data_IF_236126690588
#
_entry.id   IF_236126690588
#
_cell.length_a   1.000
_cell.length_b   1.000
_cell.length_c   1.000
_cell.angle_alpha   90.00
_cell.angle_beta   90.00
_cell.angle_gamma   90.00
#
_symmetry.space_group_name_H-M   'P 1'
#
loop_
_entity.id
_entity.type
_entity.pdbx_description
1 polymer ?
#
# COMPACT_ATOMS: atom_id res chain seq x y z
N UNK A 1 18.25 16.06 -10.05
CA UNK A 1 19.07 14.65 -9.77
C UNK A 1 18.29 13.86 -9.51
N UNK A 2 17.36 13.52 -8.04
CA UNK A 2 16.54 12.62 -7.88
C UNK A 2 15.27 12.44 -9.13
N UNK A 3 15.28 12.86 -10.34
CA UNK A 3 14.33 12.53 -11.31
C UNK A 3 14.04 11.42 -12.30
N UNK A 4 15.11 10.63 -11.81
CA UNK A 4 15.86 9.74 -12.59
C UNK A 4 15.64 8.42 -12.03
N UNK A 5 15.85 8.40 -10.57
CA UNK A 5 16.38 7.18 -10.09
C UNK A 5 15.12 6.13 -10.35
N UNK A 6 13.70 6.56 -10.57
CA UNK A 6 12.89 5.64 -10.87
C UNK A 6 12.56 4.97 -11.95
N UNK A 7 13.97 5.30 -13.32
CA UNK A 7 13.88 4.90 -14.29
C UNK A 7 14.37 3.48 -14.32
N UNK A 8 15.22 3.59 -12.83
CA UNK A 8 16.69 2.28 -12.76
C UNK A 8 15.66 0.97 -11.87
N UNK A 9 14.48 1.49 -11.77
CA UNK A 9 13.89 0.33 -10.97
C UNK A 9 12.94 -0.09 -11.39
N UNK A 10 12.65 0.19 -12.55
CA UNK A 10 11.38 -0.49 -13.68
C UNK A 10 12.33 -1.71 -13.97
N UNK A 11 13.52 -1.60 -14.52
CA UNK A 11 13.74 -3.40 -15.05
C UNK A 11 13.89 -4.11 -13.66
N UNK A 12 13.66 -4.28 -12.27
CA UNK A 12 13.00 -5.17 -11.14
C UNK A 12 12.03 -5.78 -11.74
N UNK A 13 10.65 -4.91 -12.30
CA UNK A 13 9.29 -5.21 -12.80
C UNK A 13 9.31 -5.53 -14.68
N UNK A 14 10.24 -6.18 -15.06
CA UNK A 14 10.60 -6.36 -16.44
C UNK A 14 10.51 -7.55 -16.81
N UNK A 15 9.45 -8.51 -17.78
CA UNK A 15 9.35 -9.68 -18.37
C UNK A 15 11.13 -10.27 -18.60
N UNK A 16 11.99 -9.73 -19.19
CA UNK A 16 13.16 -10.18 -19.18
C UNK A 16 14.04 -10.60 -18.16
N UNK A 17 14.19 -11.99 -17.59
CA UNK A 17 15.42 -11.94 -16.55
C UNK A 17 16.13 -11.57 -16.37
N UNK A 18 17.19 -11.53 -17.48
CA UNK A 18 18.27 -10.51 -18.00
C UNK A 18 18.18 -9.27 -17.68
N UNK A 19 17.25 -9.14 -18.20
CA UNK A 19 16.71 -7.68 -18.04
C UNK A 19 17.00 -7.36 -16.19
N UNK A 20 15.99 -7.99 -15.75
CA UNK A 20 15.50 -7.84 -14.37
C UNK A 20 16.87 -8.77 -13.38
N UNK A 21 17.78 -9.35 -13.76
CA UNK A 21 19.07 -9.68 -13.15
C UNK A 21 20.07 -8.61 -13.07
N UNK A 22 20.40 -7.66 -14.07
CA UNK A 22 21.30 -6.92 -14.89
C UNK A 22 20.65 -5.92 -13.47
N UNK A 23 19.60 -5.29 -13.37
CA UNK A 23 19.13 -3.97 -12.83
C UNK A 23 19.52 -4.32 -11.56
N UNK A 24 19.06 -5.60 -11.22
CA UNK A 24 19.61 -6.07 -9.73
C UNK A 24 21.08 -5.68 -9.24
N UNK A 25 21.74 -6.41 -10.04
CA UNK A 25 22.99 -6.29 -9.81
C UNK A 25 23.76 -4.88 -9.62
N UNK A 26 23.30 -3.97 -10.78
CA UNK A 26 23.86 -2.43 -10.98
C UNK A 26 23.01 -1.46 -9.77
N UNK A 27 21.67 -2.07 -8.98
CA UNK A 27 21.76 -1.48 -8.42
C UNK A 27 21.63 -1.61 -6.93
N UNK A 28 22.00 -3.27 -7.00
CA UNK A 28 23.33 -3.50 -5.53
C UNK A 28 24.31 -2.75 -5.21
N UNK A 29 25.01 -2.54 -6.61
CA UNK A 29 26.03 -2.10 -6.61
C UNK A 29 26.13 -0.59 -6.31
N UNK A 30 25.35 0.09 -6.72
CA UNK A 30 25.20 1.58 -6.47
C UNK A 30 24.49 1.42 -5.71
N UNK A 31 23.50 0.88 -4.39
CA UNK A 31 23.24 1.46 -3.50
C UNK A 31 24.33 1.27 -2.33
N UNK A 32 24.88 -0.08 -2.22
CA UNK A 32 26.51 -0.70 -1.24
C UNK A 32 27.06 0.09 -1.30
N UNK A 33 27.37 0.68 -2.27
CA UNK A 33 28.75 2.00 -2.34
C UNK A 33 27.76 3.47 -1.92
N UNK A 34 26.98 3.78 -1.98
CA UNK A 34 26.11 4.99 -1.67
C UNK A 34 26.19 6.27 -2.52
N UNK A 35 26.25 5.43 -3.70
CA UNK A 35 26.22 6.42 -5.29
C UNK A 35 24.47 6.47 -5.28
N UNK A 36 23.55 5.96 -4.67
CA UNK A 36 22.32 6.34 -5.20
C UNK A 36 22.01 6.07 -3.58
N UNK A 37 21.02 7.01 -2.91
CA UNK A 37 20.29 7.14 -1.90
C UNK A 37 18.79 6.28 -2.20
N UNK A 38 18.87 5.37 -1.70
CA UNK A 38 17.69 4.94 -1.32
C UNK A 38 16.23 5.25 -1.05
N UNK A 39 14.95 5.41 -1.25
CA UNK A 39 14.23 6.05 -0.64
C UNK A 39 13.30 5.78 -1.41
N UNK A 40 11.92 5.10 -0.63
CA UNK A 40 10.47 4.88 -1.72
C UNK A 40 10.34 3.14 -2.22
N UNK A 41 11.78 2.70 -2.38
CA UNK A 41 12.09 1.99 -3.43
C UNK A 41 13.24 0.47 -2.90
N UNK A 42 13.24 0.51 -2.00
CA UNK A 42 13.26 -1.02 -0.98
C UNK A 42 12.60 -2.31 -1.38
N UNK A 43 11.17 -1.11 -1.41
CA UNK A 43 10.24 -2.71 -1.76
C UNK A 43 9.52 -3.17 -2.99
N UNK A 44 10.93 -2.72 -4.35
CA UNK A 44 10.69 -3.48 -5.38
C UNK A 44 11.51 -4.49 -5.35
N UNK A 45 13.30 -4.05 -4.27
CA UNK A 45 13.93 -5.37 -4.31
C UNK A 45 13.72 -6.36 -3.42
N UNK A 46 12.77 -6.14 -2.16
CA UNK A 46 12.31 -6.88 -1.36
C UNK A 46 11.46 -7.69 -1.78
N UNK A 47 10.51 -7.40 -2.92
CA UNK A 47 10.09 -8.99 -3.55
C UNK A 47 10.79 -9.75 -4.34
N UNK A 48 11.94 -9.25 -4.73
CA UNK A 48 12.30 -9.99 -5.54
C UNK A 48 12.93 -11.02 -4.60
N UNK A 49 13.43 -11.01 -3.10
CA UNK A 49 13.14 -11.90 -2.29
C UNK A 49 12.94 -13.60 -2.84
N UNK A 50 11.86 -13.29 -3.14
CA UNK A 50 10.93 -14.01 -3.61
C UNK A 50 10.26 -14.63 -5.23
N UNK A 51 11.33 -13.80 -5.73
CA UNK A 51 11.45 -14.31 -7.30
C UNK A 51 11.41 -15.70 -7.67
N UNK A 52 10.54 -16.32 -8.26
CA UNK A 52 10.66 -17.31 -9.42
C UNK A 52 11.79 -17.99 -9.42
N UNK A 53 12.57 -17.04 -10.07
CA UNK A 53 14.42 -17.26 -10.68
C UNK A 53 14.78 -17.31 -9.86
N UNK A 54 15.34 -18.21 -9.06
CA UNK A 54 16.42 -18.72 -7.57
C UNK A 54 17.36 -17.70 -7.80
N UNK A 55 18.43 -17.39 -9.05
CA UNK A 55 19.31 -16.72 -8.78
C UNK A 55 19.14 -14.54 -8.52
N UNK A 56 17.21 -14.35 -8.85
CA UNK A 56 17.68 -13.41 -8.21
C UNK A 56 16.68 -13.33 -6.77
N UNK A 57 16.31 -14.08 -6.33
CA UNK A 57 16.21 -14.67 -5.32
C UNK A 57 17.61 -14.52 -4.33
N UNK A 58 18.93 -15.04 -4.75
CA UNK A 58 19.52 -15.26 -4.34
C UNK A 58 20.63 -13.81 -4.05
N UNK A 59 20.22 -12.73 -5.63
CA UNK A 59 21.10 -11.92 -5.63
C UNK A 59 19.98 -10.59 -4.61
N UNK A 60 18.94 -11.11 -4.38
CA UNK A 60 17.71 -10.01 -3.97
C UNK A 60 18.22 -10.20 -2.48
N UNK A 61 18.80 -11.71 -1.64
CA UNK A 61 18.71 -12.08 -0.21
C UNK A 61 19.93 -11.89 -0.20
N UNK A 62 21.08 -11.14 -1.22
CA UNK A 62 22.58 -11.19 -0.63
C UNK A 62 22.45 -9.63 -0.44
N UNK A 63 21.69 -9.01 -1.62
CA UNK A 63 21.47 -7.22 -1.20
C UNK A 63 20.93 -6.70 0.45
N UNK A 64 20.28 -7.66 0.88
CA UNK A 64 20.03 -7.30 2.33
C UNK A 64 21.18 -7.39 3.03
N UNK A 65 21.35 -8.87 2.91
CA UNK A 65 22.71 -8.84 4.24
C UNK A 65 23.76 -7.93 3.90
N UNK A 66 24.49 -7.80 2.85
CA UNK A 66 25.46 -6.75 2.60
C UNK A 66 24.64 -5.64 3.30
N UNK A 67 23.91 -5.04 2.51
CA UNK A 67 23.14 -3.93 3.15
C UNK A 67 23.44 -3.70 4.99
N UNK A 68 22.76 -4.80 5.19
CA UNK A 68 22.66 -5.05 6.91
C UNK A 68 24.50 -5.06 7.49
N UNK A 69 24.83 -4.91 6.61
CA UNK A 69 26.59 -4.85 6.94
C UNK A 69 26.87 -3.80 7.28
N UNK A 70 26.62 -3.13 6.04
CA UNK A 70 27.15 -1.88 5.93
C UNK A 70 26.32 -0.67 6.60
N UNK A 71 25.32 -0.41 6.71
CA UNK A 71 24.62 0.36 7.17
C UNK A 71 23.50 -0.88 7.86
N UNK A 72 23.48 -0.83 9.09
CA UNK A 72 22.71 -1.34 10.55
C UNK A 72 21.54 -0.54 10.34
N UNK A 73 21.62 0.47 9.92
CA UNK A 73 20.39 1.47 10.10
C UNK A 73 19.27 1.61 9.15
N UNK A 74 19.98 1.17 8.04
CA UNK A 74 19.19 1.20 6.83
C UNK A 74 18.14 0.56 6.43
N UNK A 75 18.04 -0.52 7.02
CA UNK A 75 17.04 -1.49 7.16
C UNK A 75 16.22 -1.08 7.96
N UNK A 76 16.23 -0.64 8.98
CA UNK A 76 15.65 0.25 10.18
C UNK A 76 14.52 1.42 9.88
N UNK A 77 15.13 2.37 8.82
CA UNK A 77 14.64 3.34 8.64
C UNK A 77 13.78 3.16 7.14
N UNK A 78 13.80 2.49 6.69
CA UNK A 78 13.08 2.63 5.50
C UNK A 78 12.08 0.82 5.84
N UNK A 79 11.87 0.42 6.53
CA UNK A 79 11.40 -0.40 7.17
C UNK A 79 9.18 0.15 7.22
N UNK A 80 8.83 0.87 7.60
CA UNK A 80 7.75 1.45 7.18
C UNK A 80 7.40 2.14 6.07
N UNK A 81 7.95 1.88 5.22
CA UNK A 81 7.90 2.70 3.60
C UNK A 81 7.83 0.97 2.82
N UNK A 82 8.87 0.30 3.13
CA UNK A 82 8.82 -1.26 2.70
C UNK A 82 7.34 -2.00 2.86
N UNK A 83 6.94 -1.88 4.45
CA UNK A 83 5.63 -2.31 4.33
C UNK A 83 4.70 -1.56 3.74
N UNK A 84 5.09 -0.53 3.94
CA UNK A 84 3.53 0.30 2.56
C UNK A 84 3.39 0.22 1.82
N UNK A 85 4.80 -0.03 1.02
CA UNK A 85 4.67 -0.16 -0.76
C UNK A 85 4.04 -2.05 -0.88
N UNK A 86 4.35 -2.37 0.25
CA UNK A 86 3.89 -4.05 -0.08
C UNK A 86 2.65 -4.56 0.64
N UNK A 87 2.03 -3.46 1.49
CA UNK A 87 0.73 -3.80 1.77
C UNK A 87 -0.31 -3.78 0.86
N UNK A 88 -0.04 -2.17 0.36
CA UNK A 88 -1.18 -1.24 -0.12
C UNK A 88 -0.67 -0.72 -1.68
N UNK A 89 -1.53 -0.55 -2.23
CA UNK A 89 -1.72 0.17 -3.74
C UNK A 89 -1.37 -0.38 -4.97
N UNK A 90 -0.60 0.12 -5.65
CA UNK A 90 -0.14 -1.06 -7.22
C UNK A 90 0.72 -1.84 -7.07
N UNK A 91 1.48 -1.66 -6.25
CA UNK A 91 2.71 -2.21 -5.92
C UNK A 91 2.21 -3.24 -4.65
N UNK A 92 1.40 -3.94 -4.01
CA UNK A 92 1.24 -4.45 -3.05
C UNK A 92 1.27 -5.96 -3.36
N UNK A 93 1.54 -7.21 -2.66
CA UNK A 93 1.63 -8.22 -2.48
C UNK A 93 0.44 -9.51 -2.10
N UNK A 94 0.19 -9.97 -2.23
CA UNK A 94 -0.19 -11.04 -1.52
C UNK A 94 0.35 -11.29 0.36
N UNK A 95 -0.69 -12.04 0.66
CA UNK A 95 -0.45 -11.77 2.33
C UNK A 95 0.90 -13.11 2.58
N UNK A 96 0.60 -14.38 1.68
CA UNK A 96 1.92 -15.23 2.10
C UNK A 96 3.48 -14.59 1.29
N UNK A 97 3.45 -14.02 0.00
CA UNK A 97 3.94 -13.12 -0.14
C UNK A 97 4.83 -11.86 0.61
N UNK A 98 3.88 -10.97 1.34
CA UNK A 98 4.43 -10.38 2.03
C UNK A 98 5.07 -11.07 3.03
N UNK A 99 4.35 -11.74 4.04
CA UNK A 99 5.10 -12.60 5.05
C UNK A 99 6.55 -12.95 4.85
N UNK A 100 6.49 -13.93 4.14
CA UNK A 100 8.10 -14.51 3.65
C UNK A 100 8.80 -13.39 3.30
N UNK A 101 8.47 -11.88 2.67
CA UNK A 101 10.02 -11.08 2.41
C UNK A 101 9.99 -10.50 3.70
N UNK A 102 9.05 -10.13 4.71
CA UNK A 102 9.11 -9.70 5.91
C UNK A 102 9.91 -10.18 7.20
N UNK A 103 9.59 -11.47 7.21
CA UNK A 103 10.17 -12.90 7.65
C UNK A 103 11.86 -12.66 7.18
N UNK A 104 12.10 -12.61 5.98
CA UNK A 104 13.82 -11.70 5.53
C UNK A 104 13.83 -11.06 5.78
N UNK A 105 13.47 -10.12 6.04
CA UNK A 105 14.03 -8.65 6.46
C UNK A 105 14.11 -8.20 7.32
N UNK A 106 13.54 -9.19 8.50
CA UNK A 106 13.10 -9.36 9.78
C UNK A 106 14.82 -9.81 10.53
N UNK A 107 15.30 -10.87 9.72
CA UNK A 107 16.47 -11.41 10.21
C UNK A 107 17.42 -10.47 10.46
N UNK A 108 17.80 -9.56 9.76
CA UNK A 108 18.60 -8.65 9.48
C UNK A 108 18.68 -7.17 10.50
N UNK A 109 17.40 -7.40 11.77
CA UNK A 109 16.95 -6.50 12.61
C UNK A 109 17.84 -6.84 13.73
N UNK A 110 19.08 -7.65 14.28
CA UNK A 110 19.95 -7.78 15.47
C UNK A 110 19.62 -7.14 17.03
N UNK A 111 19.53 -5.43 16.55
CA UNK A 111 19.85 -4.84 17.82
C UNK A 111 18.27 -4.41 18.66
N UNK A 112 18.54 -4.61 20.10
CA UNK A 112 17.14 -4.37 20.64
C UNK A 112 16.82 -2.77 20.68
N UNK A 113 18.02 -1.71 20.26
CA UNK A 113 17.54 -0.66 20.20
C UNK A 113 16.55 -0.09 19.12
N UNK A 114 16.56 -1.10 18.01
CA UNK A 114 16.19 -0.89 16.73
C UNK A 114 14.48 -1.35 17.13
N UNK A 115 14.44 -2.99 17.52
CA UNK A 115 13.48 -3.34 17.83
C UNK A 115 12.39 -1.85 18.53
N UNK A 116 12.46 -1.64 19.85
CA UNK A 116 12.27 -0.61 20.67
C UNK A 116 11.67 0.16 20.06
N UNK A 117 12.61 0.87 18.96
CA UNK A 117 11.99 2.46 18.13
C UNK A 117 11.22 1.82 17.03
N UNK A 118 11.39 0.50 16.59
CA UNK A 118 10.45 -0.18 15.60
C UNK A 118 8.57 -0.07 16.15
N UNK A 119 8.66 -1.09 17.49
CA UNK A 119 7.48 -1.35 18.02
C UNK A 119 6.95 0.19 17.74
N UNK A 120 7.39 1.48 19.02
CA UNK A 120 7.05 3.29 18.41
C UNK A 120 6.70 3.55 17.34
N UNK A 121 7.26 3.20 15.88
CA UNK A 121 7.37 3.51 14.57
C UNK A 121 5.59 2.44 13.82
N UNK A 122 5.88 1.62 14.36
CA UNK A 122 4.76 0.55 14.44
C UNK A 122 3.01 0.81 14.88
N UNK A 123 3.17 0.97 16.03
CA UNK A 123 2.01 1.88 16.71
C UNK A 123 1.88 3.00 16.72
N UNK A 124 2.86 4.20 16.16
CA UNK A 124 2.32 5.25 15.49
C UNK A 124 1.55 5.59 14.12
N UNK A 125 2.20 4.23 13.20
CA UNK A 125 1.43 4.17 12.32
C UNK A 125 -0.11 3.38 11.92
N UNK A 126 0.09 2.85 13.57
CA UNK A 126 -1.37 2.19 13.09
C UNK A 126 -2.65 3.25 13.45
N UNK A 127 -2.89 4.31 14.06
CA UNK A 127 -3.03 5.70 13.84
C UNK A 127 -3.70 6.22 12.13
N UNK A 128 -2.36 5.82 11.83
CA UNK A 128 -2.83 6.78 9.98
C UNK A 128 -3.02 5.67 9.00
N UNK A 129 -3.44 3.88 9.19
CA UNK A 129 -3.92 3.40 8.43
C UNK A 129 -5.38 2.99 8.98
N UNK A 130 -6.48 3.26 7.70
CA UNK A 130 -8.10 2.69 7.44
C UNK A 130 -8.06 1.16 7.13
N UNK A 131 -7.54 0.70 6.51
CA UNK A 131 -7.33 -0.48 5.24
C UNK A 131 -7.34 -1.77 6.37
N UNK A 132 -7.88 -2.88 6.34
CA UNK A 132 -7.92 -4.14 6.88
C UNK A 132 -6.97 -5.02 6.39
N UNK A 133 -6.47 -4.55 5.29
CA UNK A 133 -4.81 -5.35 4.75
C UNK A 133 -3.39 -4.64 5.64
N UNK A 134 -3.82 -3.52 5.92
CA UNK A 134 -2.31 -2.69 6.60
C UNK A 134 -2.34 -2.85 7.96
N UNK A 135 -3.57 -2.55 8.82
CA UNK A 135 -3.42 -3.18 10.21
C UNK A 135 -3.00 -4.29 10.18
N UNK A 136 -3.23 -5.57 9.37
CA UNK A 136 -2.94 -6.82 9.72
C UNK A 136 -1.44 -7.58 9.64
N UNK A 137 -1.33 -6.79 7.94
CA UNK A 137 0.49 -6.30 8.05
C UNK A 137 1.14 -5.74 9.33
N UNK A 138 0.70 -4.89 9.15
CA UNK A 138 1.62 -4.28 10.98
C UNK A 138 1.47 -4.68 11.71
N UNK A 139 0.67 -5.77 12.37
CA UNK A 139 0.37 -6.35 13.35
C UNK A 139 1.33 -7.84 13.12
N UNK A 140 1.58 -8.60 12.04
CA UNK A 140 2.03 -9.16 11.99
C UNK A 140 3.73 -8.61 12.04
N UNK A 141 3.65 -7.71 11.15
CA UNK A 141 5.50 -7.15 11.35
C UNK A 141 5.93 -6.75 12.77
N UNK A 142 5.21 -6.65 13.94
CA UNK A 142 5.26 -6.28 16.04
C UNK A 142 5.69 -8.32 15.95
N UNK A 143 4.59 -9.09 15.52
CA UNK A 143 4.53 -10.27 15.83
C UNK A 143 6.64 -10.58 15.27
N UNK A 144 6.95 -10.31 14.10
CA UNK A 144 8.42 -10.53 13.92
C UNK A 144 9.49 -10.18 15.20
N UNK A 145 9.50 -9.29 16.11
CA UNK A 145 9.93 -8.93 17.34
C UNK A 145 10.44 -10.21 17.87
N UNK A 146 11.59 -9.85 18.29
CA UNK A 146 11.77 -10.75 19.54
C UNK A 146 11.93 -10.54 21.03
N UNK A 147 11.38 -9.16 21.03
CA UNK A 147 11.16 -8.80 22.47
C UNK A 147 11.61 -8.87 23.45
N UNK A 148 13.17 -8.94 23.01
CA UNK A 148 14.11 -9.44 24.27
C UNK A 148 14.39 -8.07 25.24
N UNK A 149 14.26 -7.12 24.84
CA UNK A 149 13.99 -6.06 25.75
C UNK A 149 12.80 -5.59 26.59
N UNK A 150 12.48 -5.40 27.49
CA UNK A 150 11.61 -4.87 28.31
C UNK A 150 11.00 -3.69 27.82
N UNK A 151 11.43 -2.96 27.36
CA UNK A 151 11.59 -1.68 27.10
C UNK A 151 10.85 -1.74 25.63
N UNK A 152 10.85 -2.83 24.98
CA UNK A 152 10.13 -2.95 23.61
C UNK A 152 9.00 -3.43 24.22
N UNK A 153 8.64 -3.99 24.91
CA UNK A 153 7.57 -4.57 25.69
C UNK A 153 6.60 -3.17 26.02
N UNK A 154 6.93 -2.52 26.73
CA UNK A 154 6.68 -0.86 27.50
C UNK A 154 6.27 -0.42 26.49
N UNK A 155 7.09 0.28 25.25
CA UNK A 155 6.75 0.81 23.76
C UNK A 155 5.13 -0.33 23.61
N UNK A 156 4.98 -0.77 23.74
CA UNK A 156 3.51 -1.69 23.19
C UNK A 156 2.20 -1.51 23.71
N UNK A 157 2.59 -1.51 25.27
CA UNK A 157 1.31 -1.37 26.34
C UNK A 157 1.51 0.13 25.86
N UNK A 158 1.82 1.07 26.30
CA UNK A 158 2.53 2.43 25.75
C UNK A 158 1.42 2.71 24.69
N UNK A 159 1.68 1.97 23.60
CA UNK A 159 1.10 1.98 22.23
C UNK A 159 -0.01 1.53 22.02
N UNK A 160 -1.19 0.97 23.16
CA UNK A 160 -2.46 -0.11 23.30
C UNK A 160 -3.12 1.13 23.10
N UNK A 161 -3.57 2.61 23.17
CA UNK A 161 -4.62 3.39 22.52
C UNK A 161 -4.64 3.62 20.95
N UNK A 162 -3.15 3.43 20.37
CA UNK A 162 -3.28 3.48 18.71
C UNK A 162 -4.08 2.34 18.17
N UNK A 163 -4.29 0.88 18.45
CA UNK A 163 -4.35 0.55 17.95
C UNK A 163 -5.66 -0.76 18.50
N UNK A 164 -6.44 -0.13 19.99
CA UNK A 164 -7.17 -0.47 20.60
C UNK A 164 -8.53 -0.69 19.86
N UNK A 165 -8.73 -0.07 19.20
CA UNK A 165 -9.85 -0.35 18.07
C UNK A 165 -9.87 -1.29 17.17
N UNK A 166 -8.74 -2.16 16.47
CA UNK A 166 -8.32 -2.68 15.71
C UNK A 166 -8.01 -4.45 15.95
N UNK A 167 -8.26 -4.57 17.65
CA UNK A 167 -8.14 -5.52 18.60
C UNK A 167 -9.28 -6.74 18.17
N UNK A 168 -10.50 -6.53 17.54
CA UNK A 168 -11.43 -7.18 17.33
C UNK A 168 -11.04 -7.71 16.15
N UNK A 169 -10.18 -8.17 14.94
CA UNK A 169 -10.22 -8.66 14.01
C UNK A 169 -8.97 -10.07 14.29
N UNK A 170 -9.76 -10.96 13.73
CA UNK A 170 -8.88 -12.47 14.18
C UNK A 170 -7.54 -12.46 13.86
N UNK A 171 -6.75 -11.75 12.68
CA UNK A 171 -5.70 -11.46 12.63
C UNK A 171 -4.48 -10.75 13.12
N UNK A 172 -4.94 -9.67 13.07
CA UNK A 172 -4.50 -9.01 14.24
C UNK A 172 -4.33 -9.38 15.54
N UNK A 173 -5.45 -9.70 16.42
CA UNK A 173 -5.21 -10.50 17.20
C UNK A 173 -4.59 -11.90 17.86
N UNK A 174 -4.60 -12.70 16.82
CA UNK A 174 -3.85 -13.84 16.28
C UNK A 174 -2.00 -13.02 16.95
N UNK A 175 -2.11 -12.10 15.68
CA UNK A 175 -0.38 -11.43 15.78
C UNK A 175 -0.23 -11.04 17.53
N UNK A 176 -1.19 -10.68 18.21
CA UNK A 176 -0.42 -9.97 19.51
C UNK A 176 -0.58 -11.27 20.42
N UNK A 177 -1.35 -12.59 20.52
CA UNK A 177 -1.18 -14.02 20.95
C UNK A 177 0.24 -14.65 21.07
N UNK A 178 0.70 -14.06 19.48
CA UNK A 178 1.93 -14.68 19.29
C UNK A 178 2.78 -13.67 19.81
N UNK A 179 3.19 -12.25 19.64
CA UNK A 179 3.93 -11.83 20.66
C UNK A 179 3.38 -12.35 22.05
N UNK A 180 2.34 -12.14 23.07
CA UNK A 180 2.37 -12.57 24.29
C UNK A 180 2.89 -13.78 24.55
N UNK A 181 3.04 -14.98 23.30
CA UNK A 181 3.29 -16.57 23.58
C UNK A 181 5.55 -15.98 23.50
N UNK A 182 5.68 -15.38 22.56
CA UNK A 182 7.21 -14.74 22.24
C UNK A 182 7.69 -14.19 24.19
N UNK A 183 6.75 -13.12 24.38
CA UNK A 183 7.51 -12.22 25.34
C UNK A 183 7.31 -13.46 26.52
N UNK A 184 6.43 -14.63 26.63
CA UNK A 184 6.29 -15.16 27.86
C UNK A 184 7.80 -16.43 28.23
N UNK A 185 7.89 -16.42 26.55
CA UNK A 185 9.55 -17.38 26.42
C UNK A 185 10.84 -16.53 26.81
N UNK A 186 10.59 -15.39 27.47
CA UNK A 186 11.86 -14.56 27.52
C UNK A 186 12.11 -15.07 29.25
N UNK A 187 13.20 -15.23 29.90
CA UNK A 187 13.26 -15.19 30.89
C UNK A 187 13.06 -14.25 32.19
N UNK A 188 12.78 -12.76 31.37
CA UNK A 188 12.84 -11.63 32.02
C UNK A 188 11.30 -11.56 32.53
N UNK A 189 10.37 -12.43 31.50
CA UNK A 189 8.90 -11.92 31.34
C UNK A 189 8.05 -12.81 32.34
N UNK A 190 8.70 -13.84 32.88
CA UNK A 190 8.27 -14.56 34.15
C UNK A 190 7.81 -13.34 35.21
N UNK A 191 6.19 -13.22 35.79
CA UNK A 191 5.96 -13.07 37.27
C UNK A 191 6.15 -11.22 36.81
N UNK A 192 6.06 -10.70 35.38
CA UNK A 192 6.16 -8.98 35.40
C UNK A 192 4.52 -9.14 35.15
N UNK A 193 4.04 -8.27 36.43
CA UNK A 193 2.50 -7.61 36.40
C UNK A 193 2.34 -7.04 35.41
N UNK A 194 2.71 -6.11 34.56
CA UNK A 194 2.44 -5.43 33.14
C UNK A 194 2.48 -6.27 32.31
N UNK A 195 2.51 -7.38 31.81
CA UNK A 195 2.37 -8.69 31.14
C UNK A 195 0.90 -9.21 31.16
N UNK A 196 0.48 -9.62 32.68
CA UNK A 196 -0.85 -10.09 32.71
C UNK A 196 -2.12 -9.10 32.45
N UNK A 197 -1.46 -7.75 33.39
CA UNK A 197 -2.72 -6.66 32.64
C UNK A 197 -2.55 -6.24 31.63
N UNK A 198 -1.57 -6.32 30.50
CA UNK A 198 -1.62 -5.97 29.07
C UNK A 198 -2.52 -7.57 28.34
N UNK A 199 -2.84 -8.42 28.89
CA UNK A 199 -3.02 -10.18 27.87
C UNK A 199 -4.74 -9.51 28.89
N UNK A 200 -4.62 -9.24 29.94
CA UNK A 200 -6.10 -8.92 29.95
C UNK A 200 -7.02 -7.43 29.63
N UNK A 201 -6.62 -6.59 28.97
CA UNK A 201 -6.47 -5.38 28.44
C UNK A 201 -6.77 -5.59 27.04
N UNK A 202 -5.73 -6.29 25.98
CA UNK A 202 -5.77 -7.19 25.18
C UNK A 202 -6.93 -7.65 24.98
N UNK A 203 -7.35 -8.62 25.35
CA UNK A 203 -8.90 -9.62 25.80
C UNK A 203 -9.97 -8.60 25.96
N UNK A 204 -10.33 -7.27 27.10
CA UNK A 204 -11.41 -6.91 27.27
C UNK A 204 -11.68 -5.63 25.95
N UNK A 205 -10.11 -5.48 25.31
CA UNK A 205 -10.68 -4.71 23.74
C UNK A 205 -11.21 -5.41 22.59
N UNK A 206 -10.66 -6.93 22.55
CA UNK A 206 -11.31 -7.25 21.89
C UNK A 206 -12.75 -7.75 22.23
N UNK A 207 -13.06 -8.22 23.31
CA UNK A 207 -14.56 -8.50 23.66
C UNK A 207 -15.58 -6.84 23.40
N UNK A 208 -14.99 -6.14 23.98
CA UNK A 208 -15.53 -4.76 23.72
C UNK A 208 -15.62 -4.58 22.11
N UNK A 209 -14.65 -4.64 21.48
CA UNK A 209 -14.50 -4.32 19.98
C UNK A 209 -15.50 -5.14 19.05
N UNK A 210 -15.77 -6.39 19.27
CA UNK A 210 -16.85 -7.41 18.52
C UNK A 210 -18.63 -6.70 19.26
N UNK A 211 -18.44 -6.03 20.48
CA UNK A 211 -19.75 -5.79 20.79
C UNK A 211 -19.93 -4.94 19.93
N UNK A 212 -19.16 -3.33 19.69
CA UNK A 212 -19.51 -2.26 19.58
C UNK A 212 -19.33 -2.46 17.87
N UNK A 213 -18.87 -3.68 17.14
CA UNK A 213 -19.02 -3.91 15.57
C UNK A 213 -20.24 -4.77 15.95
N UNK A 214 -20.59 -5.16 16.84
CA UNK A 214 -22.13 -6.14 16.41
C UNK A 214 -22.89 -5.01 16.63
N UNK A 215 -23.20 -3.83 17.65
CA UNK A 215 -23.93 -2.96 17.89
C UNK A 215 -23.89 -2.20 16.32
N UNK A 216 -22.87 -1.97 15.65
CA UNK A 216 -22.83 -1.03 14.45
C UNK A 216 -23.62 -1.81 13.44
N UNK A 217 -23.44 -2.98 13.14
CA UNK A 217 -23.68 -3.97 12.24
C UNK A 217 -25.34 -4.02 12.43
N UNK A 218 -25.97 -3.92 13.75
CA UNK A 218 -27.31 -3.93 14.48
C UNK A 218 -27.98 -2.96 13.95
N UNK A 219 -27.73 -1.68 13.99
CA UNK A 219 -27.49 -0.18 13.54
C UNK A 219 -27.69 0.11 12.12
N UNK A 220 -27.08 -0.76 11.68
CA UNK A 220 -26.96 -0.01 9.70
C UNK A 220 -28.19 -1.35 9.53
N UNK A 221 -27.91 -2.28 9.65
CA UNK A 221 -29.40 -3.52 9.18
C UNK A 221 -30.57 -2.66 9.46
N UNK A 222 -30.53 -1.83 10.97
CA UNK A 222 -32.16 -1.34 10.78
C UNK A 222 -32.27 0.10 10.28
N UNK A 223 -31.34 1.01 9.89
CA UNK A 223 -31.24 1.93 8.89
C UNK A 223 -31.23 1.64 7.59
N UNK A 224 -30.73 0.43 7.15
CA UNK A 224 -30.85 -0.30 5.57
C UNK A 224 -32.46 -0.70 5.49
N UNK A 225 -32.99 -1.28 6.79
CA UNK A 225 -34.39 -2.00 6.77
C UNK A 225 -35.74 -0.44 6.67
N UNK A 226 -34.62 0.49 7.57
CA UNK A 226 -35.60 1.39 7.65
C UNK A 226 -35.77 2.08 6.43
N UNK A 227 -35.10 2.88 5.43
CA UNK A 227 -34.35 3.30 4.44
C UNK A 227 -35.46 2.30 3.23
N UNK A 228 -35.04 0.70 3.43
CA UNK A 228 -35.84 0.26 2.10
C UNK A 228 -37.44 0.06 2.26
N UNK A 229 -37.95 0.66 3.94
CA UNK A 229 -39.30 0.75 4.29
C UNK A 229 -39.86 1.92 3.80
N UNK A 230 -39.08 3.20 4.29
CA UNK A 230 -39.22 4.33 3.64
C UNK A 230 -39.75 4.54 1.91
N UNK A 231 -38.94 3.84 1.23
CA UNK A 231 -39.01 3.81 -0.11
C UNK A 231 -40.10 2.73 -0.50
N UNK A 232 -40.85 1.87 -0.14
CA UNK A 232 -41.30 1.62 -0.32
C UNK A 232 -42.89 1.58 0.00
N UNK A 233 -42.98 2.91 1.03
CA UNK A 233 -44.11 3.86 1.38
C UNK A 233 -44.14 5.18 -0.44
N UNK A 234 -43.31 5.46 -0.61
CA UNK A 234 -43.05 6.92 -1.50
C UNK A 234 -43.40 6.44 -2.62
N UNK A 235 -43.59 4.91 -3.12
CA UNK A 235 -44.09 4.12 -4.37
C UNK A 235 -45.76 4.05 -4.32
N UNK A 236 -46.16 4.23 -3.43
CA UNK A 236 -47.51 3.96 -3.12
C UNK A 236 -48.52 4.93 -2.69
N UNK A 237 -48.27 6.00 -3.05
CA UNK A 237 -49.02 7.00 -3.17
C UNK A 237 -49.86 7.17 -4.92
N UNK A 238 -50.85 7.15 -5.34
CA UNK A 238 -51.36 7.67 -6.45
C UNK A 238 -51.28 9.02 -6.33
N UNK A 239 -51.08 9.80 -7.88
CA UNK A 239 -51.13 11.33 -7.88
C UNK A 239 -52.64 11.30 -7.95
N UNK A 240 -52.85 12.87 -7.09
CA UNK A 240 -53.83 13.29 -7.72
C UNK A 240 -54.62 14.10 -8.33
N UNK A 241 -56.12 13.95 -8.84
CA UNK A 241 -56.82 13.90 -10.23
C UNK A 241 -56.36 15.23 -10.86
N UNK A 242 -55.82 15.75 -11.77
CA UNK A 242 -55.87 17.26 -12.22
C UNK A 242 -57.24 17.78 -12.68
N UNK A 243 -57.72 18.86 -12.31
CA UNK A 243 -58.37 19.70 -12.81
C UNK A 243 -57.53 20.68 -13.59
N UNK A 244 -58.12 21.56 -14.63
CA UNK A 244 -57.60 22.22 -15.55
C UNK A 244 -58.48 24.03 -15.33
N UNK A 245 -57.17 24.81 -16.10
CA UNK A 245 -57.11 26.37 -16.07
C UNK A 245 -57.20 27.49 -14.52
N UNK A 246 -56.19 28.28 -14.95
CA UNK A 246 -55.05 28.61 -16.03
C UNK A 246 -54.70 30.10 -15.75
N UNK A 247 -53.25 30.60 -16.18
CA UNK A 247 -52.30 31.54 -16.05
C UNK A 247 -52.53 31.89 -14.44
N UNK A 248 -51.55 32.98 -14.20
CA UNK A 248 -50.49 33.81 -14.36
C UNK A 248 -49.36 34.28 -13.10
N UNK A 249 -48.29 34.12 -13.07
CA UNK A 249 -47.36 34.53 -13.62
C UNK A 249 -46.14 34.06 -13.45
N UNK A 250 -44.78 34.64 -13.47
CA UNK A 250 -43.52 34.55 -13.20
C UNK A 250 -43.15 34.47 -12.08
N UNK A 251 -41.84 34.15 -11.28
CA UNK A 251 -40.16 33.46 -11.13
C UNK A 251 -39.57 32.75 -10.45
N UNK A 252 -39.07 31.64 -10.63
CA UNK A 252 -38.09 30.94 -9.81
C UNK A 252 -37.28 30.07 -10.57
N UNK A 253 -36.06 30.59 -9.98
CA UNK A 253 -34.68 30.01 -10.82
C UNK A 253 -34.45 28.46 -9.85
N UNK A 254 -34.59 27.41 -10.70
CA UNK A 254 -33.97 25.87 -10.87
C UNK A 254 -32.59 25.54 -10.90
N UNK A 255 -32.10 25.11 -9.90
CA UNK A 255 -30.90 24.50 -10.43
C UNK A 255 -30.70 22.66 -9.50
N UNK A 256 -31.06 21.74 -10.49
CA UNK A 256 -30.56 20.59 -10.12
C UNK A 256 -30.02 19.28 -11.24
N UNK A 257 -29.29 19.47 -12.04
CA UNK A 257 -28.58 18.12 -12.98
C UNK A 257 -29.47 16.85 -13.78
N UNK A 258 -29.17 16.50 -14.40
CA UNK A 258 -28.90 15.67 -15.14
C UNK A 258 -28.93 13.89 -14.25
N UNK A 259 -29.26 13.13 -14.66
CA UNK A 259 -29.13 12.28 -15.62
C UNK A 259 -30.01 11.36 -16.03
N UNK A 260 -30.52 10.69 -17.52
CA UNK A 260 -30.74 9.70 -17.73
C UNK A 260 -30.67 9.57 -19.34
N UNK A 261 -29.14 9.04 -19.62
CA UNK A 261 -29.86 9.14 -21.30
C UNK A 261 -30.10 7.30 -21.75
N UNK A 262 -30.35 7.20 -22.89
CA UNK A 262 -30.24 5.57 -23.49
C UNK A 262 -30.86 5.59 -24.77
N UNK A 263 -30.37 5.28 -25.86
CA UNK A 263 -30.71 4.24 -26.56
C UNK A 263 -30.67 4.05 -27.95
N UNK A 264 -29.69 4.35 -29.16
CA UNK A 264 -29.73 4.07 -30.44
C UNK A 264 -30.94 4.23 -31.46
N UNK A 265 -30.22 4.91 -32.50
CA UNK A 265 -30.43 4.56 -33.96
C UNK A 265 -29.90 4.05 -34.97
N UNK A 266 -30.38 3.45 -36.05
CA UNK A 266 -29.13 3.12 -36.87
C UNK A 266 -29.73 3.51 -38.51
N UNK A 267 -28.81 3.76 -39.44
CA UNK A 267 -29.00 3.89 -40.85
C UNK A 267 -28.36 4.55 -42.20
N UNK A 268 -27.39 3.22 -42.41
CA UNK A 268 -26.65 3.16 -43.84
C UNK A 268 -26.60 4.28 -44.68
N UNK A 269 -24.84 4.39 -45.18
CA UNK A 269 -24.60 4.94 -46.99
C UNK A 269 -24.87 5.64 -46.89
N UNK A 270 -24.02 6.55 -47.99
CA UNK A 270 -23.23 6.38 -49.31
C UNK A 270 -21.73 7.35 -49.63
N UNK A 271 -21.06 6.76 -50.07
CA UNK A 271 -19.64 7.53 -51.09
C UNK A 271 -19.98 7.53 -52.37
N UNK A 272 -19.31 7.68 -53.18
CA UNK A 272 -18.07 8.95 -53.64
C UNK A 272 -18.05 9.88 -53.80
N UNK A 273 -16.79 10.31 -53.82
CA UNK A 273 -15.86 11.19 -55.13
C UNK A 273 -14.62 11.65 -55.19
N UNK A 274 -14.18 12.25 -56.15
CA UNK A 274 -12.63 12.14 -56.33
C UNK A 274 -12.10 13.57 -56.33
N UNK A 275 -11.23 14.86 -56.28
CA UNK A 275 -10.09 15.15 -56.84
C UNK A 275 -8.81 16.04 -55.84
N UNK A 276 -8.01 16.37 -56.54
CA UNK A 276 -6.60 16.30 -56.36
C UNK A 276 -5.97 17.55 -56.81
N UNK A 277 -5.20 18.79 -56.25
CA UNK A 277 -3.91 18.70 -57.03
C UNK A 277 -2.69 18.28 -56.20
N UNK A 278 -1.34 17.88 -56.19
CA UNK A 278 -0.15 18.11 -56.82
C UNK A 278 0.73 19.56 -56.69
N UNK A 279 2.13 19.30 -55.97
CA UNK A 279 3.03 18.56 -56.19
C UNK A 279 4.05 19.45 -56.17
N UNK A 280 5.38 19.40 -55.67
CA UNK A 280 6.43 19.68 -56.45
C UNK A 280 7.49 19.82 -54.72
N UNK A 281 9.00 18.96 -54.69
CA UNK A 281 9.90 17.86 -55.37
C UNK A 281 10.64 19.41 -55.56
N UNK A 282 12.09 19.52 -55.15
CA UNK A 282 13.06 19.52 -55.69
C UNK A 282 14.41 18.70 -54.84
N UNK A 283 15.55 18.73 -55.33
CA UNK A 283 16.67 17.59 -55.13
C UNK A 283 18.00 17.83 -55.79
N UNK A 284 18.97 17.85 -55.09
CA UNK A 284 20.45 18.01 -55.40
C UNK A 284 21.28 19.35 -54.80
N UNK A 285 22.18 19.90 -54.80
CA UNK A 285 23.53 19.44 -55.13
C UNK A 285 24.75 19.14 -54.29
N UNK A 286 25.64 19.14 -54.96
CA UNK A 286 27.36 19.02 -54.14
C UNK A 286 27.63 20.05 -54.08
N UNK A 287 28.74 20.08 -52.66
CA UNK A 287 30.12 20.48 -53.11
C UNK A 287 30.90 20.46 -51.14
N UNK A 288 31.55 19.61 -50.45
CA UNK A 288 33.40 19.82 -50.99
C UNK A 288 33.89 20.84 -50.45
N UNK A 289 34.98 20.42 -49.82
CA UNK A 289 36.23 21.43 -49.61
C UNK A 289 36.25 22.19 -48.43
N UNK A 290 37.20 22.53 -47.94
CA UNK A 290 38.47 21.90 -47.32
C UNK A 290 38.88 22.12 -45.69
N UNK A 291 40.08 21.68 -45.25
CA UNK A 291 41.18 21.34 -43.96
C UNK A 291 42.36 22.29 -45.01
N UNK A 292 42.64 22.96 -43.86
CA UNK A 292 43.50 23.21 -42.75
C UNK A 292 43.41 22.90 -40.75
N UNK A 293 43.81 23.13 -40.15
CA UNK A 293 45.63 23.31 -39.60
C UNK A 293 45.29 24.79 -39.28
N UNK A 294 45.69 25.37 -38.06
CA UNK A 294 46.84 24.85 -37.13
C UNK A 294 46.77 25.32 -35.98
N UNK A 295 47.15 24.74 -34.83
CA UNK A 295 48.21 25.14 -33.65
C UNK A 295 47.83 26.41 -32.84
N UNK A 296 47.59 25.98 -31.41
CA UNK A 296 47.63 26.24 -30.61
C UNK A 296 47.54 25.10 -28.99
#
# INVERSE_FOLDING_TARGET
>A
MDQHSDGLYKGLTDSDLEVKKNTLMVLTHLILNGMIKVKGQLGEIAKCINDPEKRISDLAQLFFDELSKKDQNAIYNNLPDMISHLSVGKHAVDAPLFQSVMDNIFKHLKKDKQSESIVEKLCQRFRLVSEVRQWQDIAYCLSLLQFKSEKALKKLVDGLPSYQDKLYDPEVFKSFEDILTKVKANKWAKEHADLVEFEKALRAQKEKGEEDKQMENKVQKKQSVVRKRRQKQNSNQSPPPRNRHENEDEDEVDWQNEDRGSNKNSKSKSKPSVTRPTRSTRKGTRKRDATPSSDE
#
